data_IF_225321798512
#
_entry.id   IF_225321798512
#
_cell.length_a   1.000
_cell.length_b   1.000
_cell.length_c   1.000
_cell.angle_alpha   90.00
_cell.angle_beta   90.00
_cell.angle_gamma   90.00
#
_symmetry.space_group_name_H-M   'P 1'
#
loop_
_entity.id
_entity.type
_entity.pdbx_description
1 polymer ?
#
# COMPACT_ATOMS: atom_id res chain seq x y z
N UNK A 1 19.46 3.81 -15.73
CA UNK A 1 18.71 4.20 -14.92
C UNK A 1 19.24 4.96 -13.30
N UNK A 2 18.78 5.65 -12.75
CA UNK A 2 18.95 6.43 -11.58
C UNK A 2 17.98 5.92 -10.54
N UNK A 3 18.77 5.59 -9.60
CA UNK A 3 17.90 5.72 -8.35
C UNK A 3 16.85 6.41 -7.67
N UNK A 4 16.74 8.11 -8.11
CA UNK A 4 15.79 8.81 -8.29
C UNK A 4 14.27 8.24 -9.33
N UNK A 5 15.26 8.05 -10.40
CA UNK A 5 14.08 8.40 -11.95
C UNK A 5 13.08 6.51 -11.38
N UNK A 6 13.96 5.50 -10.70
CA UNK A 6 13.14 4.26 -9.90
C UNK A 6 12.54 4.68 -9.06
N UNK A 7 12.34 5.69 -8.34
CA UNK A 7 12.10 5.75 -7.10
C UNK A 7 11.10 6.81 -7.33
N UNK A 8 10.80 7.31 -8.19
CA UNK A 8 9.73 8.75 -8.95
C UNK A 8 9.19 7.68 -9.85
N UNK A 9 9.57 6.67 -10.50
CA UNK A 9 8.51 5.78 -11.45
C UNK A 9 7.29 5.36 -10.02
N UNK A 10 7.44 4.71 -9.07
CA UNK A 10 6.82 4.10 -8.29
C UNK A 10 6.17 4.72 -7.84
N UNK A 11 6.37 6.03 -7.43
CA UNK A 11 5.86 6.89 -6.88
C UNK A 11 4.03 7.13 -7.22
N UNK A 12 4.83 7.35 -8.65
CA UNK A 12 3.78 7.70 -9.50
C UNK A 12 2.64 7.07 -9.61
N UNK A 13 2.80 5.91 -9.46
CA UNK A 13 1.65 4.54 -9.50
C UNK A 13 1.07 3.88 -7.95
N UNK A 14 1.31 5.21 -7.21
CA UNK A 14 0.57 5.00 -5.54
C UNK A 14 -0.91 5.69 -5.77
N UNK A 15 -1.64 4.79 -5.10
CA UNK A 15 -2.88 5.20 -5.48
C UNK A 15 -2.91 6.64 -4.62
N UNK A 16 -4.02 7.57 -5.05
CA UNK A 16 -4.44 8.82 -4.41
C UNK A 16 -5.03 8.41 -2.78
N UNK A 17 -4.97 9.19 -1.91
CA UNK A 17 -5.89 8.93 -0.74
C UNK A 17 -7.51 8.50 -1.06
N UNK A 18 -8.29 7.82 -0.43
CA UNK A 18 -9.44 7.48 -0.23
C UNK A 18 -10.47 8.55 0.50
N UNK A 19 -11.17 8.76 0.07
CA UNK A 19 -12.28 9.45 0.94
C UNK A 19 -13.19 8.66 1.40
N UNK A 20 -14.37 9.01 2.27
CA UNK A 20 -15.61 8.44 2.28
C UNK A 20 -16.42 8.02 1.09
N UNK A 21 -16.28 9.20 0.59
CA UNK A 21 -17.55 9.05 -0.69
C UNK A 21 -16.55 8.28 -1.99
N UNK A 22 -14.96 7.99 -1.85
CA UNK A 22 -14.50 7.25 -2.63
C UNK A 22 -14.97 5.96 -2.87
N UNK A 23 -14.66 5.45 -0.89
CA UNK A 23 -15.37 3.95 -0.76
C UNK A 23 -16.83 4.14 -1.16
N UNK A 24 -17.89 4.50 -1.13
CA UNK A 24 -19.18 4.58 -1.62
C UNK A 24 -19.28 4.34 -3.09
N UNK A 25 -18.22 4.68 -3.95
CA UNK A 25 -17.87 4.41 -5.77
C UNK A 25 -17.92 2.88 -5.86
N UNK A 26 -17.28 1.57 -4.29
CA UNK A 26 -17.25 0.62 -4.46
C UNK A 26 -18.43 -0.21 -3.67
N UNK A 27 -19.32 0.77 -3.60
CA UNK A 27 -20.20 0.08 -2.33
C UNK A 27 -20.07 -0.34 -0.78
N UNK A 28 -19.37 0.61 -0.52
CA UNK A 28 -18.58 0.34 0.98
C UNK A 28 -18.87 1.69 1.88
N UNK A 29 -20.01 1.46 3.05
CA UNK A 29 -19.95 2.56 3.82
C UNK A 29 -19.23 2.52 5.06
N UNK A 30 -18.14 3.66 5.19
CA UNK A 30 -17.18 3.82 6.19
C UNK A 30 -17.67 5.15 6.65
N UNK A 31 -16.91 5.16 8.00
CA UNK A 31 -16.94 6.67 8.54
C UNK A 31 -15.54 7.18 8.26
N UNK A 32 -15.01 8.58 8.12
CA UNK A 32 -13.87 8.93 8.06
C UNK A 32 -12.74 7.72 8.72
N UNK A 33 -13.12 7.89 10.00
CA UNK A 33 -11.90 6.97 10.89
C UNK A 33 -11.66 5.60 9.93
N UNK A 34 -12.96 5.01 9.77
CA UNK A 34 -12.98 3.13 8.91
C UNK A 34 -11.94 3.71 7.70
N UNK A 35 -12.51 4.89 6.87
CA UNK A 35 -11.86 5.11 5.74
C UNK A 35 -10.51 5.23 5.67
N UNK A 36 -9.89 6.06 6.85
CA UNK A 36 -8.76 6.16 7.10
C UNK A 36 -8.13 4.88 7.55
N UNK A 37 -8.29 4.10 8.30
CA UNK A 37 -7.82 2.46 8.42
C UNK A 37 -7.75 2.03 7.25
N UNK A 38 -8.71 1.98 6.41
CA UNK A 38 -8.64 1.20 4.84
C UNK A 38 -7.59 1.67 4.02
N UNK A 39 -7.63 3.18 4.08
CA UNK A 39 -6.02 3.58 3.07
C UNK A 39 -4.99 3.23 3.68
N UNK A 40 -4.95 3.33 5.24
CA UNK A 40 -3.24 2.98 5.68
C UNK A 40 -2.87 1.36 5.40
N UNK A 41 -4.20 0.30 5.21
CA UNK A 41 -3.98 -0.86 4.68
C UNK A 41 -3.52 -1.16 3.42
N UNK A 42 -3.98 0.10 2.98
CA UNK A 42 -3.78 -0.20 0.77
C UNK A 42 -2.21 0.23 0.89
N UNK A 43 -1.79 1.50 1.52
CA UNK A 43 -0.93 1.92 1.36
C UNK A 43 0.04 1.04 1.99
N UNK A 44 0.12 0.61 3.50
CA UNK A 44 0.94 -0.44 3.49
C UNK A 44 1.00 -1.92 2.53
N UNK A 45 0.01 -2.15 1.88
CA UNK A 45 0.12 -3.23 0.83
C UNK A 45 1.17 -2.65 -0.26
N UNK A 46 0.96 -1.45 -0.67
CA UNK A 46 1.71 -0.68 -1.68
C UNK A 46 3.09 -0.56 -1.37
N UNK A 47 3.44 -0.14 -0.53
CA UNK A 47 4.84 -0.72 0.07
C UNK A 47 5.18 -1.56 0.21
N UNK A 48 4.69 -2.72 0.74
CA UNK A 48 5.23 -4.24 0.40
C UNK A 48 5.45 -4.38 -1.11
N UNK A 49 4.56 -4.52 -2.06
CA UNK A 49 4.63 -4.18 -3.34
C UNK A 49 5.89 -3.97 -4.18
N UNK A 50 6.02 -2.32 -3.95
CA UNK A 50 6.97 -1.81 -4.16
C UNK A 50 8.44 -2.82 -4.12
N UNK A 51 8.63 -2.66 -2.71
CA UNK A 51 9.57 -3.42 -2.11
C UNK A 51 9.92 -4.52 -2.89
N UNK A 52 9.01 -5.26 -2.36
CA UNK A 52 8.99 -6.70 -3.61
C UNK A 52 9.67 -6.59 -5.15
N UNK A 53 9.01 -5.66 -6.06
CA UNK A 53 9.59 -4.92 -7.15
C UNK A 53 10.76 -4.55 -7.46
N UNK A 54 11.65 -3.74 -6.26
CA UNK A 54 12.38 -3.03 -6.07
C UNK A 54 13.10 -4.40 -6.15
N UNK A 55 13.27 -5.00 -5.43
CA UNK A 55 14.17 -6.57 -4.77
C UNK A 55 14.54 -7.12 -6.41
N UNK A 56 13.40 -7.38 -6.90
CA UNK A 56 13.50 -8.54 -8.56
C UNK A 56 14.03 -7.53 -9.17
N UNK A 57 13.69 -6.44 -9.71
CA UNK A 57 13.62 -5.68 -10.94
C UNK A 57 15.39 -4.45 -10.44
N UNK A 58 15.67 -3.92 -8.93
CA UNK A 58 16.74 -3.06 -9.14
C UNK A 58 18.20 -3.88 -8.97
N UNK A 59 19.48 -3.48 -9.35
CA UNK A 59 20.59 -4.09 -8.71
C UNK A 59 20.69 -3.64 -7.81
N UNK A 60 21.42 -4.50 -6.88
CA UNK A 60 21.35 -5.09 -5.45
C UNK A 60 22.00 -3.53 -4.83
N UNK A 61 23.05 -3.00 -5.31
CA UNK A 61 24.07 -1.47 -5.15
C UNK A 61 23.38 -0.32 -5.03
N UNK A 62 21.44 -0.73 -5.37
CA UNK A 62 20.87 0.62 -5.72
C UNK A 62 20.07 0.14 -4.78
N UNK A 63 19.12 -0.80 -4.37
CA UNK A 63 18.07 -1.43 -3.54
C UNK A 63 17.68 -0.33 -2.65
N UNK A 64 18.72 -0.23 -1.52
CA UNK A 64 18.87 0.35 -0.17
C UNK A 64 18.35 2.01 -0.68
N UNK A 65 19.21 2.35 -1.72
CA UNK A 65 19.06 3.93 -2.03
C UNK A 65 17.22 3.90 -2.71
N UNK A 66 16.92 3.28 -3.24
CA UNK A 66 15.73 3.11 -4.05
C UNK A 66 14.51 3.33 -2.72
N UNK A 67 14.77 2.08 -2.24
CA UNK A 67 13.76 1.99 -1.26
C UNK A 67 13.46 3.57 0.16
N UNK A 68 14.53 3.77 0.23
CA UNK A 68 14.65 4.81 1.41
C UNK A 68 14.43 6.22 0.49
N UNK A 69 14.67 6.85 -1.23
CA UNK A 69 13.82 7.82 -1.71
C UNK A 69 12.62 7.34 -1.79
N UNK A 70 11.86 6.06 -1.86
CA UNK A 70 10.58 6.18 -1.76
C UNK A 70 9.60 6.41 -0.41
N UNK A 71 10.27 5.96 0.19
CA UNK A 71 9.88 6.30 2.02
C UNK A 71 10.19 7.73 2.00
N UNK A 72 11.10 8.07 2.13
CA UNK A 72 11.69 10.02 2.39
C UNK A 72 10.23 10.37 0.98
N UNK A 73 9.99 10.25 0.37
CA UNK A 73 9.14 11.07 -0.43
C UNK A 73 7.66 10.91 -0.20
N UNK A 74 7.49 10.10 0.82
CA UNK A 74 5.93 9.52 1.03
C UNK A 74 5.93 10.51 2.62
N UNK A 75 7.33 10.80 3.22
CA UNK A 75 7.26 11.53 4.53
C UNK A 75 6.60 12.92 4.03
N UNK A 76 7.82 13.51 3.52
CA UNK A 76 7.59 14.48 2.73
C UNK A 76 5.85 14.98 2.03
N UNK A 77 5.70 14.21 1.38
CA UNK A 77 3.83 14.50 1.50
C UNK A 77 2.80 13.91 2.32
N UNK A 78 3.24 13.59 3.93
CA UNK A 78 2.39 13.35 4.69
C UNK A 78 1.62 14.03 5.03
N UNK A 79 0.24 14.32 5.47
CA UNK A 79 0.05 15.56 5.74
C UNK A 79 0.24 15.72 7.52
N UNK A 80 0.28 16.87 7.50
CA UNK A 80 0.91 17.81 8.75
C UNK A 80 -0.27 17.39 9.65
N UNK A 81 0.69 17.05 11.15
CA UNK A 81 -0.22 16.67 12.35
C UNK A 81 -1.69 17.59 12.67
N UNK A 82 -1.74 18.62 12.16
CA UNK A 82 -3.34 19.04 12.07
C UNK A 82 -4.62 18.38 11.38
N UNK A 83 -3.92 17.38 10.47
CA UNK A 83 -5.25 16.90 10.47
C UNK A 83 -5.27 15.44 11.28
N UNK A 84 -5.90 15.56 12.04
CA UNK A 84 -6.02 14.90 13.47
C UNK A 84 -6.76 13.30 13.21
N UNK A 85 -6.95 13.01 12.16
CA UNK A 85 -7.00 11.73 11.89
C UNK A 85 -6.16 10.83 11.64
N UNK A 86 -5.13 11.01 10.53
CA UNK A 86 -4.17 10.72 10.32
C UNK A 86 -2.91 10.75 11.52
N UNK A 87 -2.45 9.40 11.72
CA UNK A 87 -1.35 8.98 12.52
C UNK A 87 0.10 10.06 12.51
N UNK A 88 1.16 10.22 12.59
CA UNK A 88 2.17 11.25 12.84
C UNK A 88 2.69 10.39 12.00
N UNK A 89 3.80 10.68 11.13
CA UNK A 89 4.42 9.49 10.17
C UNK A 89 5.43 8.65 11.26
N UNK A 90 6.15 9.22 12.00
CA UNK A 90 6.76 8.17 12.97
C UNK A 90 5.86 7.07 13.20
N UNK A 91 4.86 7.35 13.87
CA UNK A 91 3.54 6.18 14.96
C UNK A 91 3.17 5.31 12.94
N UNK A 92 2.99 6.13 12.15
CA UNK A 92 2.56 4.90 10.87
C UNK A 92 3.92 4.31 10.96
N UNK A 93 4.91 4.98 10.43
CA UNK A 93 6.08 3.64 9.88
C UNK A 93 6.46 2.60 10.96
N UNK A 94 6.42 2.74 12.15
CA UNK A 94 6.26 1.67 13.01
C UNK A 94 5.08 0.26 12.76
N UNK A 95 4.15 1.09 12.37
CA UNK A 95 3.18 -0.08 11.90
C UNK A 95 2.86 -0.03 10.96
N UNK A 96 3.43 -0.06 9.75
CA UNK A 96 3.99 -0.16 8.59
C UNK A 96 4.81 -1.74 8.22
N UNK A 97 5.89 -1.27 9.34
CA UNK A 97 6.94 -2.75 9.46
C UNK A 97 6.14 -3.80 9.88
N UNK A 98 5.57 -3.54 10.99
CA UNK A 98 4.64 -4.80 11.40
C UNK A 98 3.61 -5.85 10.30
N UNK A 99 3.18 -4.49 9.49
CA UNK A 99 2.19 -4.72 8.75
C UNK A 99 2.51 -5.58 7.15
N UNK A 100 3.89 -5.06 7.20
CA UNK A 100 4.91 -5.50 5.85
C UNK A 100 5.29 -6.88 6.17
N UNK A 101 5.73 -7.30 7.52
CA UNK A 101 6.57 -8.24 8.00
C UNK A 101 5.10 -9.66 7.64
N UNK A 102 3.95 -9.26 8.39
CA UNK A 102 2.45 -10.07 8.22
C UNK A 102 2.67 -10.84 6.40
N UNK A 103 2.33 -9.48 5.44
CA UNK A 103 2.20 -9.78 3.93
C UNK A 103 3.97 -10.49 3.63
N UNK A 104 4.98 -10.85 4.24
CA UNK A 104 6.06 -10.84 3.57
C UNK A 104 5.55 -12.47 3.70
N UNK A 105 5.37 -12.51 5.13
CA UNK A 105 4.77 -14.32 5.77
C UNK A 105 3.99 -14.65 4.59
N UNK A 106 2.71 -14.50 4.40
CA UNK A 106 1.86 -14.53 2.88
C UNK A 106 2.34 -14.89 1.97
N UNK A 107 3.46 -14.27 1.71
CA UNK A 107 4.47 -14.44 0.18
C UNK A 107 5.11 -15.67 0.40
N UNK A 108 6.24 -15.46 1.46
CA UNK A 108 6.61 -16.87 1.51
C UNK A 108 5.93 -17.77 1.86
N UNK A 109 4.73 -17.97 2.33
CA UNK A 109 3.81 -19.23 2.11
C UNK A 109 3.16 -19.41 0.50
N UNK A 110 3.89 -18.48 -0.69
CA UNK A 110 3.50 -19.04 -1.96
C UNK A 110 1.71 -18.34 -2.09
N UNK A 111 1.51 -17.70 -1.37
CA UNK A 111 0.13 -16.52 -1.79
C UNK A 111 0.49 -15.78 -3.35
N UNK A 112 -0.54 -15.94 -4.00
CA UNK A 112 -0.45 -15.25 -4.94
C UNK A 112 -1.08 -13.09 -4.68
N UNK A 113 -0.47 -12.82 -5.16
CA UNK A 113 -1.35 -10.72 -5.19
C UNK A 113 -2.78 -10.87 -4.25
N UNK A 114 -2.99 -11.60 -5.21
CA UNK A 114 -4.74 -11.85 -5.26
C UNK A 114 -4.93 -12.61 -4.12
N UNK A 115 -4.39 -13.49 -3.05
CA UNK A 115 -4.66 -14.09 -2.39
C UNK A 115 -4.37 -13.30 -1.18
N UNK A 116 -3.51 -12.19 -1.17
CA UNK A 116 -2.67 -11.37 -0.21
C UNK A 116 -3.90 -10.36 0.13
N UNK A 117 -4.36 -9.78 -1.40
CA UNK A 117 -5.66 -8.86 -1.13
C UNK A 117 -6.70 -9.07 -0.26
N UNK A 118 -6.65 -10.37 -0.74
CA UNK A 118 -8.32 -11.37 -0.02
C UNK A 118 -7.95 -11.60 1.58
N UNK A 119 -6.77 -11.75 1.86
CA UNK A 119 -6.35 -11.76 3.23
C UNK A 119 -6.84 -10.35 3.74
N UNK A 120 -6.23 -9.60 3.42
CA UNK A 120 -6.40 -8.44 4.55
C UNK A 120 -8.18 -7.86 3.92
N UNK A 121 -8.65 -8.10 2.71
CA UNK A 121 -9.79 -7.92 3.04
C UNK A 121 -10.88 -8.70 4.34
N UNK A 122 -10.29 -10.13 4.59
CA UNK A 122 -11.05 -10.92 5.48
C UNK A 122 -10.61 -9.96 6.88
N UNK A 123 -9.49 -9.74 6.71
CA UNK A 123 -8.52 -9.00 8.69
C UNK A 123 -9.50 -7.70 8.29
N UNK A 124 -9.64 -6.56 7.08
CA UNK A 124 -10.76 -5.53 7.65
C UNK A 124 -12.26 -5.96 8.76
N UNK A 125 -12.67 -7.31 7.61
CA UNK A 125 -14.02 -7.54 8.42
C UNK A 125 -13.79 -8.15 10.05
N UNK A 126 -13.00 -8.91 10.20
CA UNK A 126 -12.32 -9.40 11.57
C UNK A 126 -12.77 -8.39 12.44
N UNK A 127 -11.73 -7.63 12.40
CA UNK A 127 -11.56 -6.16 12.85
C UNK A 127 -12.57 -4.98 12.85
N UNK A 128 -13.96 -5.68 12.44
CA UNK A 128 -14.89 -4.39 12.32
C UNK A 128 -14.77 -3.20 11.22
N UNK A 129 -14.00 -3.07 10.06
CA UNK A 129 -13.48 -1.82 10.03
C UNK A 129 -14.66 -1.74 8.75
N UNK A 130 -15.07 -3.09 8.26
CA UNK A 130 -16.19 -3.32 7.49
C UNK A 130 -17.30 -5.02 7.95
N UNK A 131 -18.04 -4.20 6.44
CA UNK A 131 -19.23 -5.45 7.31
C UNK A 131 -18.90 -6.67 6.22
N UNK A 132 -19.14 -7.74 6.56
CA UNK A 132 -19.07 -8.79 6.20
C UNK A 132 -19.52 -8.89 4.43
N UNK A 133 -20.85 -8.28 4.31
CA UNK A 133 -21.73 -7.56 2.90
C UNK A 133 -20.51 -7.07 1.93
N UNK A 134 -19.60 -6.14 2.53
CA UNK A 134 -18.73 -5.22 1.99
C UNK A 134 -17.29 -5.90 1.49
N UNK A 135 -17.10 -7.40 2.37
CA UNK A 135 -15.91 -8.02 1.74
C UNK A 135 -15.29 -8.28 0.46
N UNK A 136 -16.73 -8.55 -0.93
CA UNK A 136 -16.27 -8.34 -1.91
C UNK A 136 -15.75 -7.09 -3.12
N UNK A 137 -16.61 -6.33 -2.22
CA UNK A 137 -16.43 -4.52 -2.44
C UNK A 137 -14.70 -3.64 -2.55
N UNK A 138 -14.35 -4.38 -0.76
CA UNK A 138 -13.27 -4.58 -0.20
C UNK A 138 -12.17 -4.94 -0.99
N UNK A 139 -12.42 -6.05 -1.55
CA UNK A 139 -11.47 -6.90 -2.43
C UNK A 139 -11.29 -6.76 -4.32
N UNK A 140 -12.32 -5.80 -4.35
CA UNK A 140 -12.33 -4.72 -5.26
C UNK A 140 -11.84 -3.88 -5.50
N UNK A 141 -11.95 -2.92 -4.50
CA UNK A 141 -10.93 -1.92 -4.16
C UNK A 141 -9.48 -2.12 -3.90
N UNK A 142 -9.09 -3.28 -3.14
CA UNK A 142 -7.74 -3.62 -3.17
C UNK A 142 -6.95 -3.90 -4.91
N UNK A 143 -7.86 -4.85 -5.79
CA UNK A 143 -6.80 -4.94 -6.66
C UNK A 143 -7.02 -3.36 -7.34
N UNK A 144 -7.93 -2.46 -7.37
CA UNK A 144 -7.67 -1.46 -7.92
C UNK A 144 -7.10 -0.65 -7.64
N UNK A 145 -6.23 -0.77 -6.03
CA UNK A 145 -5.64 0.54 -4.96
C UNK A 145 -4.52 0.00 -5.37
N UNK A 146 -4.19 -1.25 -5.68
CA UNK A 146 -2.63 -2.01 -5.76
C UNK A 146 -2.09 -2.38 -7.13
N UNK A 147 -1.50 -2.01 -7.83
CA UNK A 147 -1.16 -2.16 -9.20
C UNK A 147 0.20 -3.19 -9.31
N UNK A 148 0.21 -4.10 -8.68
CA UNK A 148 1.26 -5.11 -8.16
C UNK A 148 2.34 -5.27 -9.30
N UNK A 149 1.58 -5.38 -11.04
CA UNK A 149 1.90 -5.50 -12.46
C UNK A 149 2.58 -3.93 -12.81
N UNK A 150 2.15 -2.68 -12.44
CA UNK A 150 2.55 -1.77 -12.98
C UNK A 150 4.05 -1.40 -12.28
N UNK A 151 4.00 -1.87 -11.03
CA UNK A 151 5.37 -1.54 -10.31
C UNK A 151 6.33 -2.51 -11.09
N UNK A 152 6.24 -3.64 -11.26
CA UNK A 152 7.08 -3.98 -11.90
C UNK A 152 7.74 -4.24 -12.96
N UNK A 153 6.71 -3.56 -14.04
CA UNK A 153 6.79 -3.44 -15.48
C UNK A 153 8.05 -1.57 -15.65
N UNK A 154 7.36 -0.60 -14.62
CA UNK A 154 7.87 0.83 -14.06
C UNK A 154 9.20 0.79 -13.64
N UNK A 155 9.82 -0.33 -13.32
CA UNK A 155 11.04 -0.71 -12.97
C UNK A 155 11.38 -1.39 -13.59
N UNK A 156 11.12 -2.50 -14.59
CA UNK A 156 11.88 -3.55 -15.65
C UNK A 156 12.24 -2.28 -16.90
N UNK A 157 11.44 -1.17 -17.34
CA UNK A 157 11.59 -0.38 -18.40
C UNK A 157 12.63 0.52 -18.50
N UNK A 158 12.82 0.74 -16.85
CA UNK A 158 14.52 1.36 -16.29
C UNK A 158 15.46 0.80 -16.19
N UNK A 159 15.26 -0.20 -16.14
CA UNK A 159 16.80 -1.86 -15.70
C UNK A 159 17.18 -1.94 -17.40
#
# INVERSE_FOLDING_TARGET
>A
MTPNEAAEAVLHELPSRLSPSGLEEYGIHATPEQAQVIWQEILSLNFFWITMAVEAHIPKECRVLVKQLVLNSIEQSWPADEVKTVPAWNQYSIEQQERTHRYERLANEGMSPLAISAELGMMLEEQRIVEEESRRNVLTLLIDSVPVDAYGEVLKDLG
#
